data_IF_774110764267
#
_entry.id   IF_774110764267
#
_cell.length_a   1.000
_cell.length_b   1.000
_cell.length_c   1.000
_cell.angle_alpha   90.00
_cell.angle_beta   90.00
_cell.angle_gamma   90.00
#
_symmetry.space_group_name_H-M   'P 1'
#
loop_
_entity.id
_entity.type
_entity.pdbx_description
1 polymer ?
#
# COMPACT_ATOMS: atom_id res chain seq x y z
N UNK A 1 -10.47 3.00 14.63
CA UNK A 1 -10.92 4.00 13.30
C UNK A 1 -10.05 4.64 12.15
N UNK A 2 -8.94 4.08 12.32
CA UNK A 2 -7.74 4.55 11.48
C UNK A 2 -7.40 3.68 10.61
N UNK A 3 -7.41 2.27 10.79
CA UNK A 3 -7.28 1.02 9.83
C UNK A 3 -8.46 0.75 8.65
N UNK A 4 -9.36 1.30 8.56
CA UNK A 4 -10.46 1.26 7.19
C UNK A 4 -10.01 2.30 6.06
N UNK A 5 -8.94 3.81 6.78
CA UNK A 5 -8.76 4.97 5.87
C UNK A 5 -7.57 4.31 4.47
N UNK A 6 -6.90 3.66 5.24
CA UNK A 6 -6.23 2.97 4.13
C UNK A 6 -7.09 1.97 3.22
N UNK A 7 -7.62 1.31 3.46
CA UNK A 7 -8.75 0.62 2.43
C UNK A 7 -9.21 1.37 1.52
N UNK A 8 -9.91 2.46 2.08
CA UNK A 8 -10.62 3.11 0.99
C UNK A 8 -9.46 4.37 0.16
N UNK A 9 -8.50 4.33 0.67
CA UNK A 9 -7.95 5.14 0.08
C UNK A 9 -7.68 4.10 -1.44
N UNK A 10 -6.93 3.02 -1.26
CA UNK A 10 -6.62 2.23 -2.16
C UNK A 10 -8.02 1.89 -3.02
N UNK A 11 -8.80 1.74 -2.62
CA UNK A 11 -10.77 1.85 -3.55
C UNK A 11 -10.60 3.13 -4.43
N UNK A 12 -10.30 4.30 -3.87
CA UNK A 12 -10.40 5.46 -4.36
C UNK A 12 -9.41 5.60 -5.57
N UNK A 13 -7.79 5.18 -5.46
CA UNK A 13 -7.01 4.87 -6.48
C UNK A 13 -6.60 4.28 -7.67
N UNK A 14 -7.98 2.93 -6.92
CA UNK A 14 -7.78 2.03 -7.81
C UNK A 14 -9.24 2.68 -9.40
N UNK A 15 -10.34 2.68 -8.61
CA UNK A 15 -11.39 3.54 -9.44
C UNK A 15 -11.03 4.77 -10.33
N UNK A 16 -10.30 5.66 -9.99
CA UNK A 16 -9.36 6.50 -10.59
C UNK A 16 -8.82 5.98 -11.89
N UNK A 17 -7.90 5.02 -11.72
CA UNK A 17 -6.85 4.13 -12.75
C UNK A 17 -7.96 3.69 -13.39
N UNK A 18 -8.60 2.83 -13.19
CA UNK A 18 -9.97 2.01 -13.95
C UNK A 18 -10.48 2.82 -14.27
N UNK A 19 -11.13 4.33 -14.62
CA UNK A 19 -11.77 5.22 -15.42
C UNK A 19 -10.73 5.70 -16.09
N UNK A 20 -9.72 6.17 -15.50
CA UNK A 20 -8.39 7.28 -16.86
C UNK A 20 -7.82 5.88 -17.93
N UNK A 21 -8.10 4.96 -17.20
CA UNK A 21 -7.71 3.48 -18.49
C UNK A 21 -8.42 3.26 -19.28
N UNK A 22 -9.72 3.40 -18.85
CA UNK A 22 -11.23 3.09 -19.94
C UNK A 22 -11.20 4.60 -20.64
N UNK A 23 -10.98 5.84 -20.01
CA UNK A 23 -10.98 6.65 -21.22
C UNK A 23 -9.76 6.70 -22.12
N UNK A 24 -8.99 6.46 -21.71
CA UNK A 24 -7.87 6.20 -22.63
C UNK A 24 -7.66 5.02 -23.43
N UNK A 25 -8.52 3.97 -23.23
CA UNK A 25 -8.96 2.65 -24.40
C UNK A 25 -10.14 3.13 -25.48
N UNK A 26 -11.34 3.87 -24.92
CA UNK A 26 -11.78 4.21 -25.69
C UNK A 26 -11.66 5.43 -26.64
N UNK A 27 -10.83 6.47 -25.84
CA UNK A 27 -10.36 7.75 -26.66
C UNK A 27 -9.42 7.78 -27.70
N UNK A 28 -8.84 6.11 -27.93
CA UNK A 28 -7.98 5.86 -28.63
C UNK A 28 -9.10 4.71 -30.03
N UNK A 29 -10.13 4.40 -29.56
CA UNK A 29 -10.85 3.44 -30.65
C UNK A 29 -11.58 4.42 -31.27
N UNK A 30 -12.54 5.31 -30.84
CA UNK A 30 -13.64 6.36 -31.08
C UNK A 30 -13.03 7.72 -31.86
N UNK A 31 -11.41 7.70 -31.99
CA UNK A 31 -10.96 8.89 -32.83
C UNK A 31 -11.76 10.27 -32.34
N UNK A 32 -11.86 10.24 -30.79
CA UNK A 32 -12.85 11.19 -30.65
C UNK A 32 -12.12 12.52 -29.77
N UNK A 33 -11.49 13.17 -30.71
CA UNK A 33 -10.58 14.29 -30.53
C UNK A 33 -11.44 15.30 -28.32
N UNK A 34 -12.63 14.91 -28.37
CA UNK A 34 -13.02 15.33 -26.81
C UNK A 34 -12.61 14.17 -26.05
N UNK A 35 -12.97 13.18 -26.07
CA UNK A 35 -12.47 12.17 -25.19
C UNK A 35 -11.38 12.01 -25.12
N UNK A 36 -9.69 12.24 -26.07
CA UNK A 36 -8.79 12.27 -25.92
C UNK A 36 -8.11 13.45 -25.19
N UNK A 37 -8.82 14.32 -25.06
CA UNK A 37 -8.55 15.99 -24.45
C UNK A 37 -9.30 15.67 -22.78
N UNK A 38 -10.41 15.24 -22.86
CA UNK A 38 -10.54 14.73 -21.36
C UNK A 38 -9.21 13.58 -20.56
N UNK A 39 -8.91 12.92 -21.44
CA UNK A 39 -7.76 12.01 -20.69
C UNK A 39 -6.38 12.83 -20.71
N UNK A 40 -6.21 13.61 -21.60
CA UNK A 40 -5.09 14.94 -21.22
C UNK A 40 -5.24 15.72 -20.17
N UNK A 41 -6.67 16.27 -19.74
CA UNK A 41 -6.87 16.97 -18.83
C UNK A 41 -6.67 16.23 -17.23
N UNK A 42 -7.34 15.18 -17.50
CA UNK A 42 -6.96 14.08 -16.05
C UNK A 42 -5.46 13.77 -15.88
N UNK A 43 -4.46 13.61 -17.12
CA UNK A 43 -3.41 13.33 -16.98
C UNK A 43 -2.87 14.40 -15.70
N UNK A 44 -3.03 15.87 -16.51
CA UNK A 44 -2.52 17.05 -16.29
C UNK A 44 -2.42 17.25 -15.00
N UNK A 45 -3.62 16.52 -14.43
CA UNK A 45 -4.39 17.00 -13.14
C UNK A 45 -3.68 15.65 -12.33
N UNK A 46 -3.37 14.49 -12.34
CA UNK A 46 -2.55 13.65 -11.75
C UNK A 46 -0.84 14.19 -11.35
N UNK A 47 -0.45 14.48 -12.61
CA UNK A 47 0.95 14.90 -12.64
C UNK A 47 1.08 16.15 -11.47
N UNK A 48 0.46 17.36 -11.60
CA UNK A 48 0.22 18.48 -10.61
C UNK A 48 -0.04 18.13 -9.24
N UNK A 49 -0.75 16.84 -9.28
CA UNK A 49 -1.03 16.04 -7.88
C UNK A 49 0.16 15.65 -7.26
N UNK A 50 0.81 14.53 -8.05
CA UNK A 50 2.17 13.79 -7.82
C UNK A 50 3.43 14.74 -7.52
N UNK A 51 3.90 16.28 -8.17
CA UNK A 51 4.35 16.82 -7.97
C UNK A 51 4.38 17.55 -6.44
N UNK A 52 3.20 18.38 -6.45
CA UNK A 52 2.59 18.90 -4.90
C UNK A 52 2.63 17.36 -4.07
N UNK A 53 2.15 16.42 -4.04
CA UNK A 53 2.40 15.45 -3.01
C UNK A 53 3.94 14.94 -2.56
N UNK A 54 4.92 14.75 -3.71
CA UNK A 54 5.98 14.56 -3.67
C UNK A 54 6.93 15.78 -2.79
N UNK A 55 6.38 16.98 -2.76
CA UNK A 55 7.17 18.17 -2.32
C UNK A 55 6.59 18.11 -0.88
N UNK A 56 5.27 18.39 -1.05
CA UNK A 56 4.68 18.10 0.65
C UNK A 56 5.26 16.92 1.28
N UNK A 57 5.36 15.90 0.45
CA UNK A 57 5.85 14.19 1.11
C UNK A 57 7.21 14.22 2.01
N UNK A 58 8.45 15.32 1.21
CA UNK A 58 9.54 16.17 1.35
C UNK A 58 9.73 16.84 2.47
N UNK A 59 8.77 17.91 2.69
CA UNK A 59 8.68 18.58 3.56
C UNK A 59 8.40 18.13 4.82
N UNK A 60 7.33 17.54 4.72
CA UNK A 60 6.88 16.24 6.17
C UNK A 60 6.89 15.29 6.34
N UNK A 61 8.52 14.41 5.96
CA UNK A 61 8.90 13.44 6.05
C UNK A 61 8.36 12.88 7.39
N UNK A 62 8.96 13.11 8.41
CA UNK A 62 8.37 12.91 9.89
C UNK A 62 6.94 12.87 9.99
N UNK A 63 5.99 13.17 9.51
CA UNK A 63 4.62 13.20 9.25
C UNK A 63 4.25 11.64 8.22
N UNK A 64 4.62 11.65 7.65
CA UNK A 64 4.37 10.87 6.69
C UNK A 64 4.92 8.93 7.13
N UNK A 65 6.07 9.27 7.78
CA UNK A 65 6.66 8.26 8.28
C UNK A 65 5.73 7.43 9.55
N UNK A 66 5.20 8.82 10.40
CA UNK A 66 4.39 8.49 11.39
C UNK A 66 2.96 7.82 11.07
N UNK A 67 2.53 8.17 9.91
CA UNK A 67 1.39 7.64 8.84
C UNK A 67 1.81 6.14 8.68
N UNK A 68 2.75 5.70 7.88
CA UNK A 68 3.13 4.84 7.34
C UNK A 68 3.12 3.82 8.89
N UNK A 69 4.17 4.57 9.96
CA UNK A 69 4.48 3.50 11.02
C UNK A 69 2.78 3.25 11.69
N UNK A 70 2.00 3.92 11.82
CA UNK A 70 0.81 3.66 12.33
C UNK A 70 -0.32 2.87 11.57
N UNK A 71 -0.35 2.87 9.86
CA UNK A 71 -0.57 1.89 9.22
C UNK A 71 -0.37 0.48 9.19
N UNK A 72 1.02 0.48 9.09
CA UNK A 72 1.48 -0.84 9.72
C UNK A 72 1.12 -1.31 10.84
N UNK A 73 1.03 -0.41 12.27
CA UNK A 73 0.62 -0.71 13.60
C UNK A 73 -0.86 -1.48 13.53
N UNK A 74 -1.57 -0.55 12.57
CA UNK A 74 -2.88 -1.14 12.46
C UNK A 74 -3.23 -2.44 11.63
N UNK A 75 -2.34 -2.70 10.62
CA UNK A 75 -2.19 -3.97 9.91
C UNK A 75 -1.67 -4.97 11.14
N UNK A 76 -1.10 -4.91 11.55
CA UNK A 76 -0.10 -6.33 12.53
C UNK A 76 -1.35 -6.44 13.34
N UNK A 77 -1.87 -5.10 14.07
CA UNK A 77 -2.80 -5.33 15.36
C UNK A 77 -4.29 -6.41 14.64
N UNK A 78 -4.67 -6.33 13.55
CA UNK A 78 -5.71 -6.53 13.07
C UNK A 78 -5.13 -8.23 12.60
N UNK A 79 -4.15 -8.37 11.99
CA UNK A 79 -3.43 -10.15 11.87
C UNK A 79 -2.93 -11.05 13.15
N UNK A 80 -2.90 -9.84 14.22
CA UNK A 80 -2.84 -11.17 15.37
C UNK A 80 -3.88 -10.91 16.66
N UNK A 81 -4.80 -10.37 16.25
CA UNK A 81 -5.93 -9.85 16.87
C UNK A 81 -6.75 -11.28 16.85
N UNK A 82 -7.27 -11.85 18.07
CA UNK A 82 -7.14 -13.52 18.26
C UNK A 82 -8.63 -13.80 17.74
N UNK A 83 -9.92 -12.84 17.03
CA UNK A 83 -11.28 -13.36 16.97
C UNK A 83 -11.12 -13.11 15.37
N UNK A 84 -10.87 -14.87 15.05
CA UNK A 84 -10.84 -15.39 13.67
C UNK A 84 -12.02 -15.27 12.89
N UNK A 85 -11.77 -14.12 11.89
CA UNK A 85 -12.29 -13.02 10.92
C UNK A 85 -11.80 -13.13 9.88
N UNK A 86 -12.67 -13.14 8.50
CA UNK A 86 -11.82 -13.15 7.58
C UNK A 86 -10.60 -12.10 7.37
N UNK A 87 -11.03 -10.92 8.04
CA UNK A 87 -10.28 -9.78 8.37
C UNK A 87 -8.41 -10.15 8.14
N UNK A 88 -8.36 -11.17 9.35
CA UNK A 88 -6.87 -11.53 9.93
C UNK A 88 -6.26 -12.12 8.12
N UNK A 89 -6.78 -12.94 7.32
CA UNK A 89 -5.99 -13.30 6.20
C UNK A 89 -5.63 -12.21 5.47
N UNK A 90 -6.91 -11.26 5.18
CA UNK A 90 -5.97 -10.14 4.00
C UNK A 90 -4.87 -9.18 5.15
N UNK A 91 -5.02 -9.62 6.56
CA UNK A 91 -4.30 -8.29 6.70
C UNK A 91 -2.55 -9.46 7.56
N UNK A 92 -2.28 -10.91 6.80
CA UNK A 92 -1.09 -11.46 6.96
C UNK A 92 -0.60 -11.20 5.57
N UNK A 93 -1.38 -11.43 4.50
CA UNK A 93 -1.27 -11.17 3.02
C UNK A 93 -0.58 -9.70 3.12
N UNK A 94 -1.18 -8.98 3.44
CA UNK A 94 -0.95 -7.76 3.48
C UNK A 94 0.87 -7.15 4.18
N UNK A 95 0.50 -7.73 5.61
CA UNK A 95 1.94 -8.04 6.55
C UNK A 95 3.45 -8.76 5.31
N UNK A 96 2.75 -10.02 5.00
CA UNK A 96 3.69 -10.44 3.77
C UNK A 96 4.60 -10.26 3.27
N UNK A 97 3.54 -9.00 2.38
CA UNK A 97 4.09 -8.47 1.44
C UNK A 97 6.02 -7.40 1.67
N UNK A 98 4.94 -6.64 2.99
CA UNK A 98 5.37 -5.43 3.46
C UNK A 98 7.09 -6.25 3.93
N UNK A 99 6.47 -7.57 4.72
CA UNK A 99 7.85 -7.83 5.25
C UNK A 99 8.77 -8.29 4.09
N UNK A 100 8.40 -8.72 2.88
CA UNK A 100 9.09 -9.15 1.69
C UNK A 100 9.48 -8.82 0.82
N UNK A 101 8.94 -7.17 0.81
CA UNK A 101 9.29 -5.94 -0.20
C UNK A 101 10.12 -5.05 0.44
N UNK A 102 10.42 -5.03 2.11
CA UNK A 102 10.75 -4.03 2.79
C UNK A 102 11.99 -5.03 3.53
N UNK A 103 12.08 -6.59 3.59
CA UNK A 103 13.64 -7.41 4.14
C UNK A 103 13.49 -7.32 5.53
N UNK A 104 11.92 -6.79 6.04
CA UNK A 104 11.64 -7.05 8.17
C UNK A 104 10.71 -7.82 7.93
N UNK A 105 10.88 -8.02 9.51
CA UNK A 105 9.53 -8.55 9.81
C UNK A 105 9.21 -7.81 11.73
N UNK A 106 8.31 -8.23 11.41
CA UNK A 106 7.39 -7.40 12.92
C UNK A 106 7.85 -6.17 13.36
N UNK A 107 7.63 -5.81 14.93
CA UNK A 107 7.93 -4.70 15.36
C UNK A 107 9.71 -4.65 16.01
N UNK A 108 9.62 -6.08 16.41
CA UNK A 108 10.97 -6.56 17.23
C UNK A 108 10.45 -6.77 18.40
N UNK A 109 9.01 -6.86 18.95
CA UNK A 109 8.74 -6.88 20.48
C UNK A 109 8.31 -8.54 21.01
N UNK A 110 9.72 -8.87 21.81
CA UNK A 110 9.41 -10.42 22.22
C UNK A 110 8.46 -10.90 22.87
N UNK A 111 7.34 -10.51 22.73
CA UNK A 111 5.90 -10.88 23.54
C UNK A 111 5.83 -12.31 22.85
N UNK A 112 6.00 -13.77 23.76
CA UNK A 112 5.28 -14.95 23.75
C UNK A 112 4.34 -14.62 22.70
N UNK A 113 3.66 -14.59 22.55
CA UNK A 113 2.07 -13.84 21.37
C UNK A 113 2.86 -13.89 19.76
N UNK A 114 3.93 -13.21 19.57
CA UNK A 114 4.57 -13.06 18.45
C UNK A 114 5.25 -14.60 18.27
N UNK A 115 5.81 -14.91 19.06
CA UNK A 115 7.12 -15.94 19.12
C UNK A 115 5.97 -17.29 18.23
N UNK A 116 4.33 -17.18 18.31
CA UNK A 116 3.07 -18.07 18.04
C UNK A 116 3.13 -17.79 16.55
N UNK A 117 2.93 -16.42 16.01
CA UNK A 117 2.18 -16.00 14.99
C UNK A 117 3.28 -15.68 14.06
N UNK A 118 4.56 -15.54 14.59
CA UNK A 118 5.68 -14.99 13.62
C UNK A 118 6.08 -15.96 12.81
N UNK A 119 5.73 -17.52 12.85
CA UNK A 119 6.10 -18.80 11.86
C UNK A 119 5.24 -18.46 10.85
N UNK A 120 3.93 -17.77 11.00
CA UNK A 120 3.05 -17.27 9.89
C UNK A 120 3.32 -16.13 9.00
N UNK A 121 3.80 -15.27 9.67
CA UNK A 121 3.91 -13.95 9.51
C UNK A 121 4.97 -13.44 8.93
N UNK A 122 6.26 -13.87 9.27
CA UNK A 122 7.58 -13.78 8.62
C UNK A 122 7.84 -14.62 7.28
N UNK A 123 8.59 -13.93 6.73
CA UNK A 123 9.09 -14.27 5.37
C UNK A 123 10.18 -15.24 5.61
N UNK A 124 10.28 -16.68 5.26
CA UNK A 124 11.05 -17.72 5.34
C UNK A 124 12.13 -17.33 4.94
N UNK A 125 13.25 -16.72 5.30
CA UNK A 125 14.50 -16.17 4.61
C UNK A 125 15.33 -16.90 4.60
N UNK A 126 15.49 -17.73 3.27
CA UNK A 126 17.39 -18.79 2.87
C UNK A 126 18.50 -17.83 2.54
N UNK A 127 19.45 -18.20 3.30
CA UNK A 127 20.89 -17.53 3.31
C UNK A 127 21.16 -16.93 2.28
N UNK A 128 20.63 -17.27 0.77
CA UNK A 128 20.66 -16.30 -0.22
C UNK A 128 20.31 -14.69 -0.19
N UNK A 129 19.46 -14.50 0.41
CA UNK A 129 18.95 -13.25 0.72
C UNK A 129 19.45 -12.58 0.98
N UNK A 130 20.35 -12.50 1.92
CA UNK A 130 21.31 -11.76 2.63
C UNK A 130 22.18 -11.21 1.64
N UNK A 131 22.87 -11.67 0.81
CA UNK A 131 23.89 -11.34 -0.23
C UNK A 131 23.31 -10.47 -1.23
N UNK A 132 22.21 -10.14 -1.20
CA UNK A 132 21.42 -8.95 -1.94
C UNK A 132 20.88 -7.86 -1.53
N UNK A 133 21.43 -7.22 -0.88
CA UNK A 133 21.37 -5.87 0.27
C UNK A 133 22.44 -5.70 0.78
N UNK A 134 24.10 -5.67 0.13
CA UNK A 134 25.06 -5.19 -0.18
C UNK A 134 25.45 -5.11 -1.40
#
# INVERSE_FOLDING_TARGET
MLGVRGVYILIAVGAVMMLVGFLGCYGAIQESQCLLGTFFFFLVILFASEVAAAIWGFMNRDTISKELINFYDSAYIKAVDVSGSPSKDAAIKVLDVFHNTLDCCGKGDDTALFKQVAGTLCPRKSPTDFVRSQ
#
